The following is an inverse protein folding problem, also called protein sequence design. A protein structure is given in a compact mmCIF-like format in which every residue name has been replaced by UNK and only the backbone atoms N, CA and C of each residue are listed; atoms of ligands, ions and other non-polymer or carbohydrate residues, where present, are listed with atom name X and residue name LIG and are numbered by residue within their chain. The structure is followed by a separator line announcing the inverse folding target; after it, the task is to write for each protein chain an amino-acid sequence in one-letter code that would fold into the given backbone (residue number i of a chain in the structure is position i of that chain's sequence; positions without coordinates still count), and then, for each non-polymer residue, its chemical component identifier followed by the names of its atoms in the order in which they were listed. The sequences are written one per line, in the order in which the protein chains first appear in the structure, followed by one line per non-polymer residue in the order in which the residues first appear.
data_IF_604820293578
#
_entry.id   IF_604820293578
#
_cell.length_a   1.000
_cell.length_b   1.000
_cell.length_c   1.000
_cell.angle_alpha   90.00
_cell.angle_beta   90.00
_cell.angle_gamma   90.00
#
_symmetry.space_group_name_H-M   'P 1'
#
loop_
_entity.id
_entity.type
_entity.pdbx_description
1 polymer ?
#
# COMPACT_ATOMS: atom_id res chain seq x y z
N UNK A 1 -9.53 -28.48 -24.11
CA UNK A 1 -8.28 -28.41 -24.15
C UNK A 1 -8.18 -27.10 -23.22
N UNK A 2 -7.64 -26.54 -22.96
CA UNK A 2 -7.38 -24.52 -22.72
C UNK A 2 -6.86 -23.85 -23.37
N UNK A 3 -7.51 -22.41 -23.48
CA UNK A 3 -6.83 -21.43 -23.69
C UNK A 3 -6.28 -20.35 -22.77
N UNK A 4 -5.57 -19.20 -23.79
CA UNK A 4 -5.11 -18.12 -22.32
C UNK A 4 -6.05 -17.47 -23.71
N UNK A 5 -6.92 -16.14 -22.63
CA UNK A 5 -7.20 -15.15 -23.08
C UNK A 5 -6.89 -13.74 -21.97
N UNK A 6 -6.83 -12.50 -22.90
CA UNK A 6 -6.72 -11.31 -22.09
C UNK A 6 -7.79 -10.22 -22.84
N UNK A 7 -9.04 -10.20 -21.81
CA UNK A 7 -9.88 -9.67 -22.48
C UNK A 7 -10.63 -9.47 -23.41
N UNK A 8 -10.90 -9.16 -24.87
CA UNK A 8 -11.60 -9.60 -25.54
C UNK A 8 -10.49 -10.35 -26.81
N UNK A 9 -8.97 -10.30 -26.43
CA UNK A 9 -7.88 -11.37 -27.12
C UNK A 9 -7.98 -12.85 -26.57
N UNK A 10 -8.22 -13.59 -27.32
CA UNK A 10 -8.05 -14.74 -27.48
C UNK A 10 -6.77 -16.01 -28.40
N UNK A 11 -6.15 -16.31 -27.72
CA UNK A 11 -4.83 -17.16 -28.46
C UNK A 11 -5.47 -18.13 -28.65
N UNK A 12 -5.61 -18.93 -29.87
CA UNK A 12 -5.52 -20.26 -30.23
C UNK A 12 -4.66 -21.15 -29.15
N UNK A 13 -5.87 -22.12 -29.03
CA UNK A 13 -5.68 -23.59 -28.44
C UNK A 13 -4.50 -24.00 -28.49
N UNK A 14 -3.59 -24.18 -27.43
CA UNK A 14 -2.03 -24.86 -27.44
C UNK A 14 -1.62 -23.78 -28.00
N UNK A 15 -1.27 -22.66 -28.81
CA UNK A 15 -0.81 -21.41 -28.71
C UNK A 15 0.04 -20.77 -27.58
N UNK A 16 -0.25 -21.00 -26.02
CA UNK A 16 0.48 -19.69 -25.15
C UNK A 16 0.14 -21.63 -23.89
N UNK A 17 1.46 -21.54 -23.16
CA UNK A 17 1.69 -22.15 -21.89
C UNK A 17 1.75 -21.17 -21.19
N UNK A 18 0.81 -21.39 -19.60
CA UNK A 18 1.36 -20.44 -18.45
C UNK A 18 2.58 -21.54 -18.04
N UNK A 19 3.84 -20.64 -17.89
CA UNK A 19 4.96 -20.64 -17.72
C UNK A 19 5.37 -20.65 -15.96
N UNK A 20 4.94 -19.81 -15.33
CA UNK A 20 4.86 -19.57 -13.79
C UNK A 20 3.53 -18.57 -13.79
N UNK A 21 3.18 -19.04 -12.44
CA UNK A 21 2.05 -18.71 -11.60
C UNK A 21 2.53 -17.70 -9.85
N UNK A 22 3.30 -16.67 -9.79
CA UNK A 22 4.30 -16.75 -8.54
C UNK A 22 3.26 -15.75 -8.12
N UNK A 23 2.54 -16.13 -6.58
CA UNK A 23 1.99 -15.06 -5.66
C UNK A 23 2.93 -14.65 -4.72
N UNK A 24 3.45 -13.26 -4.97
CA UNK A 24 3.97 -12.42 -3.96
C UNK A 24 3.34 -11.63 -2.55
N UNK A 25 3.16 -11.96 -1.19
CA UNK A 25 2.55 -11.48 -0.77
C UNK A 25 3.62 -10.18 0.26
N UNK A 26 3.17 -9.20 0.26
CA UNK A 26 3.56 -7.89 1.35
C UNK A 26 3.07 -7.81 2.01
N UNK A 27 3.96 -7.62 2.88
CA UNK A 27 3.71 -7.27 4.65
C UNK A 27 3.48 -5.59 4.76
N UNK A 28 3.14 -5.13 5.86
CA UNK A 28 2.83 -4.02 6.38
C UNK A 28 4.35 -3.78 7.48
N UNK A 29 4.31 -2.17 7.21
CA UNK A 29 5.23 -1.78 9.01
C UNK A 29 5.61 -3.25 9.91
N UNK A 30 4.07 -3.52 10.04
CA UNK A 30 3.52 -3.67 11.28
C UNK A 30 3.80 -5.78 11.59
N UNK A 31 4.04 -5.95 9.73
CA UNK A 31 4.25 -7.19 9.94
C UNK A 31 3.04 -8.36 9.39
N UNK A 32 2.09 -7.83 8.99
CA UNK A 32 0.60 -8.30 8.80
C UNK A 32 0.99 -8.37 7.13
N UNK A 33 0.18 -9.00 6.74
CA UNK A 33 -0.09 -9.20 5.11
C UNK A 33 -1.43 -8.39 4.91
N UNK A 34 -0.67 -7.40 3.58
CA UNK A 34 -1.38 -6.21 3.06
C UNK A 34 -1.88 -6.62 1.54
N UNK A 35 -1.21 -7.06 1.08
CA UNK A 35 -1.27 -6.79 -0.04
C UNK A 35 -0.65 -8.48 -0.91
N UNK A 36 -1.58 -9.08 -2.01
CA UNK A 36 -0.21 -10.02 -2.98
C UNK A 36 -0.93 -10.07 -4.11
N UNK A 37 0.24 -9.76 -4.75
CA UNK A 37 0.95 -9.59 -6.15
C UNK A 37 0.99 -10.65 -6.23
N UNK A 38 -0.17 -10.77 -7.96
CA UNK A 38 0.03 -12.29 -8.61
C UNK A 38 0.70 -11.97 -10.23
N UNK A 39 2.04 -12.83 -10.32
CA UNK A 39 2.51 -12.64 -11.50
C UNK A 39 2.04 -13.70 -12.50
N UNK A 40 2.28 -13.63 -13.92
CA UNK A 40 1.61 -14.72 -14.55
C UNK A 40 2.99 -14.61 -15.82
N UNK A 41 3.67 -15.60 -16.26
CA UNK A 41 4.70 -15.71 -16.95
C UNK A 41 4.10 -16.23 -18.21
N UNK A 42 3.40 -16.26 -19.28
CA UNK A 42 3.76 -16.74 -20.82
C UNK A 42 4.51 -16.97 -21.14
N UNK A 43 4.55 -17.99 -22.06
CA UNK A 43 5.77 -18.41 -22.96
C UNK A 43 4.27 -18.94 -24.25
N UNK A 44 4.70 -18.52 -25.20
CA UNK A 44 4.34 -19.28 -26.02
C UNK A 44 4.61 -18.83 -28.01
N UNK A 45 4.13 -19.42 -28.70
CA UNK A 45 4.58 -19.56 -29.99
C UNK A 45 3.86 -19.28 -31.94
N UNK A 46 4.45 -18.27 -31.97
CA UNK A 46 3.31 -18.03 -33.28
C UNK A 46 3.94 -18.86 -34.64
N UNK A 47 2.61 -19.56 -34.96
CA UNK A 47 3.13 -20.23 -36.22
C UNK A 47 1.85 -19.90 -37.26
N UNK A 48 2.65 -19.84 -38.47
CA UNK A 48 1.80 -19.40 -39.84
C UNK A 48 2.00 -19.96 -41.04
N UNK A 49 1.19 -20.31 -42.07
CA UNK A 49 1.74 -20.69 -43.30
C UNK A 49 2.08 -19.74 -44.71
N UNK A 50 1.70 -18.28 -44.15
CA UNK A 50 2.29 -17.55 -44.99
C UNK A 50 2.32 -15.82 -43.85
N UNK A 51 3.66 -15.15 -45.00
CA UNK A 51 4.06 -14.28 -43.70
C UNK A 51 2.95 -13.24 -43.80
N UNK A 52 2.09 -13.08 -44.47
CA UNK A 52 1.16 -12.06 -44.21
C UNK A 52 0.26 -12.33 -43.41
N UNK A 53 -0.25 -13.77 -43.02
CA UNK A 53 -0.92 -13.99 -41.46
C UNK A 53 0.37 -14.01 -40.34
N UNK A 54 1.29 -13.81 -40.51
CA UNK A 54 2.38 -14.03 -39.93
C UNK A 54 2.53 -12.53 -39.33
N UNK A 55 2.24 -11.60 -39.72
CA UNK A 55 2.23 -10.14 -39.93
C UNK A 55 1.03 -9.96 -39.06
N UNK A 56 -0.23 -10.54 -39.44
CA UNK A 56 -1.06 -10.09 -38.84
C UNK A 56 -1.69 -10.38 -37.58
N UNK A 57 -0.82 -11.83 -37.26
CA UNK A 57 -1.05 -12.30 -36.33
C UNK A 57 -0.23 -11.62 -34.59
N UNK A 58 0.95 -11.23 -35.18
CA UNK A 58 1.72 -10.07 -34.60
C UNK A 58 1.19 -9.17 -33.71
N UNK A 59 0.94 -8.30 -35.06
CA UNK A 59 0.18 -7.13 -34.75
C UNK A 59 -1.52 -7.40 -33.68
N UNK A 60 -2.00 -8.29 -34.58
CA UNK A 60 -3.30 -8.38 -33.17
C UNK A 60 -2.51 -8.72 -32.22
N UNK A 61 -1.81 -9.41 -31.85
CA UNK A 61 -1.19 -9.70 -30.28
C UNK A 61 -0.91 -8.51 -29.60
N UNK A 62 -0.12 -8.04 -30.44
CA UNK A 62 0.54 -6.15 -30.03
C UNK A 62 -0.72 -5.29 -29.51
N UNK A 63 -1.52 -5.65 -30.52
CA UNK A 63 -2.95 -4.90 -29.93
C UNK A 63 -3.99 -5.31 -29.05
N UNK A 64 -3.95 -6.94 -28.72
CA UNK A 64 -4.68 -7.25 -27.40
C UNK A 64 -3.63 -7.10 -26.40
N UNK A 65 -2.71 -7.00 -26.36
CA UNK A 65 -1.94 -6.80 -25.01
C UNK A 65 -1.21 -5.13 -24.60
N UNK A 66 -2.06 -4.63 -25.59
CA UNK A 66 -1.53 -2.91 -25.34
C UNK A 66 -3.05 -2.15 -25.03
N UNK A 67 -4.00 -3.23 -24.34
CA UNK A 67 -5.06 -2.61 -23.40
C UNK A 67 -3.92 -3.25 -22.26
N UNK A 68 -4.64 -2.05 -21.08
CA UNK A 68 -4.54 -2.69 -19.89
C UNK A 68 -5.72 -2.80 -19.53
N UNK A 69 -5.81 -3.51 -17.57
CA UNK A 69 -6.88 -3.62 -17.32
C UNK A 69 -8.03 -4.31 -18.12
N UNK A 70 -7.58 -5.35 -18.33
CA UNK A 70 -8.63 -6.58 -18.75
C UNK A 70 -8.39 -7.96 -18.08
N UNK A 71 -9.12 -8.64 -17.54
CA UNK A 71 -9.41 -9.88 -16.85
C UNK A 71 -8.25 -10.76 -18.38
N UNK A 72 -6.93 -11.90 -17.27
CA UNK A 72 -6.10 -12.51 -18.07
C UNK A 72 -6.20 -14.05 -17.10
N UNK A 73 -6.42 -15.05 -18.04
CA UNK A 73 -6.22 -16.45 -17.56
C UNK A 73 -6.47 -17.00 -18.31
N UNK A 74 -6.39 -18.28 -18.21
CA UNK A 74 -6.25 -20.00 -18.71
C UNK A 74 -8.25 -20.07 -18.06
N UNK A 75 -8.75 -20.72 -19.44
CA UNK A 75 -9.86 -20.89 -19.36
C UNK A 75 -10.21 -22.48 -20.41
N UNK A 76 -11.11 -22.58 -20.41
CA UNK A 76 -11.89 -24.78 -20.89
C UNK A 76 -12.17 -23.92 -22.30
N UNK A 77 -12.65 -24.91 -22.77
CA UNK A 77 -13.11 -24.46 -23.83
C UNK A 77 -14.87 -24.01 -24.40
N UNK A 78 -15.22 -24.20 -22.74
CA UNK A 78 -16.53 -23.89 -22.49
C UNK A 78 -16.09 -22.47 -22.03
N UNK A 79 -15.48 -21.99 -22.16
CA UNK A 79 -15.14 -20.28 -21.60
C UNK A 79 -15.18 -20.62 -20.02
N UNK A 80 -15.55 -21.40 -19.76
CA UNK A 80 -15.24 -21.59 -17.79
C UNK A 80 -13.81 -21.41 -17.35
N UNK A 81 -13.81 -20.33 -16.76
CA UNK A 81 -11.89 -19.79 -15.63
C UNK A 81 -11.63 -20.85 -15.00
N UNK A 82 -10.32 -21.46 -15.37
CA UNK A 82 -9.68 -21.73 -14.57
C UNK A 82 -9.38 -21.03 -13.04
N UNK A 83 -8.67 -22.28 -11.81
CA UNK A 83 -7.98 -21.35 -10.96
C UNK A 83 -6.88 -20.42 -11.52
N UNK A 84 -6.69 -19.90 -13.06
CA UNK A 84 -5.29 -19.23 -12.68
C UNK A 84 -5.68 -18.19 -14.01
N UNK A 85 -6.77 -17.83 -13.53
CA UNK A 85 -7.22 -16.10 -13.79
C UNK A 85 -6.91 -14.74 -12.94
N UNK A 86 -6.40 -13.56 -13.69
CA UNK A 86 -6.25 -12.55 -12.64
C UNK A 86 -8.07 -11.90 -13.23
N UNK A 87 -8.43 -11.22 -12.16
CA UNK A 87 -9.93 -10.88 -12.37
C UNK A 87 -9.27 -9.11 -11.62
N UNK A 88 -9.76 -8.44 -12.97
CA UNK A 88 -9.48 -6.30 -12.99
C UNK A 88 -10.10 -5.96 -11.80
N UNK A 89 -11.61 -6.29 -11.57
CA UNK A 89 -12.42 -5.80 -10.82
C UNK A 89 -12.64 -6.04 -9.34
N UNK A 90 -11.28 -7.01 -9.17
CA UNK A 90 -11.23 -7.37 -7.52
C UNK A 90 -9.77 -7.07 -7.50
N UNK A 91 -8.67 -6.10 -8.15
CA UNK A 91 -7.39 -5.79 -7.92
C UNK A 91 -7.35 -4.48 -8.02
N UNK A 92 -6.23 -4.12 -7.34
CA UNK A 92 -5.98 -2.44 -6.84
C UNK A 92 -5.37 -1.78 -7.78
N UNK A 93 -4.87 -2.80 -8.68
CA UNK A 93 -4.17 -1.43 -10.18
C UNK A 93 -5.18 -1.83 -11.33
N UNK A 94 -5.53 -3.22 -11.72
CA UNK A 94 -6.12 -4.01 -12.64
C UNK A 94 -4.81 -5.03 -12.96
N UNK A 95 -5.50 -5.53 -14.04
CA UNK A 95 -4.18 -6.40 -14.92
C UNK A 95 -3.33 -5.63 -15.59
N UNK A 96 -2.02 -5.61 -15.53
CA UNK A 96 -1.30 -4.60 -16.22
C UNK A 96 -0.16 -6.17 -17.21
N UNK A 97 0.42 -5.07 -18.55
CA UNK A 97 0.63 -6.00 -19.07
C UNK A 97 2.39 -5.14 -19.12
N UNK A 98 3.43 -6.00 -18.30
CA UNK A 98 4.79 -5.71 -17.84
C UNK A 98 5.40 -5.56 -18.41
N UNK A 99 5.62 -7.03 -19.78
CA UNK A 99 6.66 -6.91 -20.60
C UNK A 99 6.22 -8.07 -21.37
N UNK A 100 6.07 -7.57 -23.05
CA UNK A 100 6.41 -8.31 -23.62
C UNK A 100 7.66 -8.35 -24.66
N UNK A 101 7.84 -9.42 -24.77
CA UNK A 101 9.39 -10.31 -25.39
C UNK A 101 9.52 -10.79 -26.43
N UNK A 102 10.06 -10.57 -27.54
CA UNK A 102 10.29 -11.62 -28.37
C UNK A 102 11.65 -12.28 -28.24
N UNK A 103 11.26 -13.66 -27.96
CA UNK A 103 12.79 -14.70 -27.64
C UNK A 103 12.60 -14.97 -29.35
N UNK A 104 14.22 -16.07 -29.46
CA UNK A 104 14.53 -16.35 -30.49
C UNK A 104 15.69 -16.65 -30.83
N UNK A 105 15.92 -17.77 -31.34
CA UNK A 105 17.52 -17.72 -31.28
C UNK A 105 17.91 -18.94 -32.97
N UNK A 106 16.57 -19.37 -33.38
CA UNK A 106 16.26 -20.05 -34.69
C UNK A 106 16.89 -19.70 -35.83
N UNK A 107 17.26 -20.25 -36.77
CA UNK A 107 16.97 -19.51 -38.37
C UNK A 107 15.68 -19.57 -38.87
N UNK A 108 14.91 -18.37 -39.30
CA UNK A 108 13.67 -18.51 -40.07
C UNK A 108 12.39 -17.86 -39.19
N UNK A 109 13.08 -16.91 -38.25
CA UNK A 109 12.17 -15.77 -37.34
C UNK A 109 11.93 -15.02 -38.17
N UNK A 110 10.33 -15.17 -38.72
CA UNK A 110 9.47 -14.39 -39.46
C UNK A 110 8.63 -15.02 -40.42
N UNK A 111 9.82 -16.25 -40.76
CA UNK A 111 9.23 -16.93 -41.87
C UNK A 111 8.16 -17.97 -41.69
N UNK A 112 8.41 -18.58 -40.50
CA UNK A 112 7.73 -20.16 -40.17
C UNK A 112 7.47 -19.84 -38.98
N UNK A 113 8.00 -19.39 -37.60
CA UNK A 113 8.19 -19.62 -36.35
C UNK A 113 8.51 -18.25 -35.69
N UNK A 114 7.52 -17.52 -34.85
CA UNK A 114 8.25 -16.72 -33.22
C UNK A 114 7.69 -16.82 -32.27
N UNK A 115 8.91 -16.90 -31.36
CA UNK A 115 8.39 -17.55 -29.95
C UNK A 115 8.78 -15.87 -29.33
N UNK A 116 7.58 -15.54 -27.98
CA UNK A 116 7.63 -14.58 -27.29
C UNK A 116 7.08 -14.95 -25.78
N UNK A 117 7.68 -14.60 -24.57
CA UNK A 117 7.15 -14.07 -23.49
C UNK A 117 6.25 -13.00 -23.10
N UNK A 118 5.31 -12.96 -21.96
CA UNK A 118 4.66 -12.29 -21.68
C UNK A 118 4.37 -12.29 -19.91
N UNK A 119 4.79 -11.08 -19.66
CA UNK A 119 4.41 -10.86 -17.73
C UNK A 119 3.50 -10.01 -17.69
N UNK A 120 2.62 -10.74 -16.81
CA UNK A 120 1.12 -9.97 -16.47
C UNK A 120 0.91 -9.84 -14.94
N UNK A 121 0.76 -8.86 -14.17
CA UNK A 121 0.57 -8.68 -13.40
C UNK A 121 -0.52 -8.00 -12.83
N UNK A 122 -1.07 -8.26 -11.36
CA UNK A 122 -1.98 -7.83 -10.63
C UNK A 122 -1.72 -7.75 -9.23
N UNK A 123 -2.40 -6.48 -8.80
CA UNK A 123 -1.97 -6.74 -7.02
C UNK A 123 -3.53 -6.81 -6.41
N UNK A 124 -3.75 -7.77 -5.14
CA UNK A 124 -5.01 -7.99 -4.91
C UNK A 124 -4.85 -7.53 -3.21
N UNK A 125 -6.07 -6.90 -2.67
CA UNK A 125 -6.02 -6.85 -0.93
C UNK A 125 -6.01 -8.80 -0.25
N UNK A 126 -5.22 -8.89 0.64
CA UNK A 126 -5.78 -9.98 1.39
C UNK A 126 -6.46 -10.17 2.29
N UNK A 127 -7.89 -10.81 1.89
CA UNK A 127 -8.82 -11.33 2.54
C UNK A 127 -8.48 -12.18 3.47
N UNK A 128 -8.72 -11.38 4.85
CA UNK A 128 -7.80 -12.23 6.13
C UNK A 128 -7.04 -12.22 6.62
N UNK A 129 -6.33 -11.77 5.92
CA UNK A 129 -4.14 -11.38 6.41
C UNK A 129 -5.11 -10.24 7.49
N UNK A 130 -5.83 -9.25 7.35
CA UNK A 130 -5.80 -8.28 8.07
C UNK A 130 -6.60 -7.94 8.88
N UNK A 131 -6.50 -8.45 10.35
CA UNK A 131 -6.91 -8.52 11.84
C UNK A 131 -7.04 -7.36 12.29
N UNK A 132 -6.44 -6.04 11.85
CA UNK A 132 -6.43 -4.61 11.90
C UNK A 132 -6.63 -4.05 10.53
N UNK A 133 -7.47 -3.27 9.98
CA UNK A 133 -6.93 -2.24 9.03
C UNK A 133 -5.84 -1.22 8.87
N UNK A 134 -5.37 -1.33 9.76
CA UNK A 134 -4.11 -0.55 10.21
C UNK A 134 -2.36 -1.14 9.81
N UNK A 135 -2.30 -0.17 8.92
CA UNK A 135 -1.32 -0.27 8.05
C UNK A 135 -0.01 0.07 8.61
N UNK A 136 0.00 1.67 9.52
CA UNK A 136 0.95 2.38 10.10
C UNK A 136 0.51 3.03 11.17
N UNK A 137 0.94 2.99 12.47
CA UNK A 137 0.67 3.60 13.76
C UNK A 137 1.86 4.37 14.25
N UNK A 138 1.57 5.74 14.77
CA UNK A 138 2.55 6.34 15.46
C UNK A 138 2.09 7.43 16.64
N UNK A 139 2.59 6.84 17.67
CA UNK A 139 2.26 7.95 18.65
C UNK A 139 3.35 8.97 19.37
N UNK A 140 3.04 10.01 20.06
CA UNK A 140 4.28 10.66 21.00
C UNK A 140 3.78 11.74 21.68
N UNK A 141 4.09 11.64 22.22
CA UNK A 141 4.51 12.45 23.87
C UNK A 141 5.46 13.54 23.95
N UNK A 142 5.18 14.89 24.15
CA UNK A 142 6.07 16.22 24.10
C UNK A 142 5.79 16.21 26.16
N UNK A 143 6.29 16.14 26.93
CA UNK A 143 6.37 16.99 28.30
C UNK A 143 7.08 18.05 28.81
N UNK A 144 6.45 18.92 28.77
CA UNK A 144 7.11 20.50 28.93
C UNK A 144 6.66 20.74 30.86
N UNK A 145 7.75 20.93 31.33
CA UNK A 145 7.64 21.22 32.70
C UNK A 145 7.54 19.82 33.88
N UNK A 146 7.94 20.39 35.09
CA UNK A 146 8.38 18.82 35.84
C UNK A 146 7.45 19.26 36.79
N UNK A 147 5.96 20.39 37.38
CA UNK A 147 5.31 20.82 37.97
C UNK A 147 6.42 21.42 39.41
N UNK A 148 7.77 21.15 39.00
CA UNK A 148 8.61 21.34 40.00
C UNK A 148 8.86 22.92 40.63
N UNK A 149 9.72 23.43 41.07
CA UNK A 149 10.05 24.59 41.30
C UNK A 149 10.79 25.36 40.38
N UNK A 150 10.35 26.56 40.08
CA UNK A 150 10.71 27.09 38.99
C UNK A 150 12.08 28.41 39.47
N UNK A 151 13.31 28.10 38.91
CA UNK A 151 14.45 29.03 39.34
C UNK A 151 14.46 29.64 38.05
N UNK A 152 14.63 30.88 38.58
CA UNK A 152 16.00 32.21 37.49
C UNK A 152 16.89 32.30 38.27
N UNK A 153 17.61 32.85 37.08
CA UNK A 153 19.28 33.31 37.49
C UNK A 153 19.13 34.66 37.69
N UNK A 154 19.52 35.28 38.36
CA UNK A 154 19.69 36.62 38.74
C UNK A 154 21.13 37.55 38.38
N UNK A 155 21.09 38.30 37.44
CA UNK A 155 22.14 39.09 37.53
C UNK A 155 22.72 39.86 38.55
N UNK A 156 23.51 39.46 39.47
CA UNK A 156 24.01 40.84 40.55
C UNK A 156 24.51 41.95 40.09
N UNK A 157 24.53 43.52 40.61
CA UNK A 157 25.32 44.28 40.19
C UNK A 157 26.42 44.21 40.24
N UNK A 158 27.09 43.20 41.09
CA UNK A 158 28.33 43.12 41.41
C UNK A 158 28.81 42.03 41.54
N UNK A 159 29.64 40.83 41.29
CA UNK A 159 29.62 39.30 41.39
C UNK A 159 29.18 38.79 40.73
N UNK A 160 29.20 36.72 40.80
CA UNK A 160 28.50 36.39 40.03
C UNK A 160 26.80 36.21 40.52
N UNK A 161 26.61 35.79 38.78
CA UNK A 161 24.57 35.68 39.18
C UNK A 161 24.01 34.45 39.87
N UNK A 162 23.27 34.78 41.05
CA UNK A 162 22.66 33.51 41.75
C UNK A 162 21.36 33.40 40.79
N UNK A 163 21.26 32.07 41.86
CA UNK A 163 19.66 31.36 41.39
C UNK A 163 18.74 31.09 42.48
N UNK A 164 17.83 32.05 42.15
CA UNK A 164 16.77 32.37 42.96
C UNK A 164 15.75 31.47 42.80
N UNK A 165 14.68 30.47 43.34
CA UNK A 165 14.03 30.07 43.30
C UNK A 165 12.66 30.86 43.05
N UNK A 166 11.50 31.77 42.02
CA UNK A 166 10.30 32.02 42.04
C UNK A 166 9.29 31.45 42.13
N UNK A 167 9.00 30.10 41.74
CA UNK A 167 8.24 29.18 42.18
C UNK A 167 8.09 28.04 42.99
N UNK A 168 7.44 27.87 44.00
CA UNK A 168 7.94 26.08 44.35
C UNK A 168 6.87 25.42 44.21
N UNK A 169 6.01 25.48 42.71
CA UNK A 169 5.03 24.58 42.64
C UNK A 169 4.78 25.59 40.60
N UNK A 170 5.33 24.73 39.89
CA UNK A 170 4.60 25.37 38.09
C UNK A 170 3.77 24.20 37.51
N UNK A 171 2.86 24.67 36.78
CA UNK A 171 2.09 23.62 36.11
C UNK A 171 2.84 23.03 35.22
N UNK A 172 2.54 21.93 34.47
CA UNK A 172 2.81 21.14 33.36
C UNK A 172 2.14 21.23 32.28
N UNK A 173 2.69 21.00 30.92
CA UNK A 173 1.69 20.85 29.62
C UNK A 173 2.45 19.83 29.17
N UNK A 174 1.84 19.16 28.31
CA UNK A 174 1.35 17.91 27.58
C UNK A 174 1.29 17.94 26.60
N UNK A 175 1.87 17.47 25.59
CA UNK A 175 0.84 17.11 24.34
C UNK A 175 1.28 16.17 23.53
N UNK A 176 0.00 15.41 23.26
CA UNK A 176 0.05 14.17 22.64
C UNK A 176 -0.13 14.12 20.86
N UNK A 177 0.34 13.48 20.38
CA UNK A 177 0.31 13.19 18.88
C UNK A 177 0.56 11.87 17.91
N UNK A 178 -0.47 12.13 17.31
CA UNK A 178 -0.07 10.40 16.70
C UNK A 178 -0.85 10.35 14.93
N UNK A 179 -0.87 9.56 14.52
CA UNK A 179 -1.24 9.33 13.75
C UNK A 179 -1.73 7.56 13.12
N UNK A 180 -2.51 7.36 12.34
CA UNK A 180 -2.85 6.37 11.47
C UNK A 180 -3.57 5.80 10.54
N UNK A 181 -2.67 5.05 9.77
CA UNK A 181 -2.86 4.96 8.32
C UNK A 181 -3.69 3.58 8.30
N UNK A 182 -5.10 3.56 7.89
CA UNK A 182 -5.84 2.77 7.36
C UNK A 182 -6.00 2.47 6.13
N UNK A 183 -6.15 0.80 6.06
CA UNK A 183 -5.58 -0.08 4.24
C UNK A 183 -7.11 0.65 3.58
N UNK A 184 -8.50 0.56 4.30
CA UNK A 184 -9.70 0.87 3.54
C UNK A 184 -10.99 1.90 3.76
N UNK A 185 -9.98 2.10 5.88
CA UNK A 185 -11.56 2.53 6.21
C UNK A 185 -10.48 3.78 7.28
N UNK A 186 -11.27 5.15 7.62
CA UNK A 186 -10.28 5.64 8.72
C UNK A 186 -10.21 5.33 10.19
N UNK A 187 -9.00 4.69 11.05
CA UNK A 187 -8.95 4.13 11.98
C UNK A 187 -9.36 5.52 13.09
N UNK A 188 -10.01 5.07 13.88
CA UNK A 188 -10.34 5.92 15.20
C UNK A 188 -8.99 6.73 15.94
N UNK A 189 -8.84 7.91 16.42
CA UNK A 189 -7.99 8.12 17.14
C UNK A 189 -7.99 7.93 18.32
N UNK A 190 -6.70 7.57 19.15
CA UNK A 190 -6.97 6.93 20.35
C UNK A 190 -7.64 7.90 21.15
N UNK A 191 -8.26 7.19 22.52
CA UNK A 191 -8.48 8.19 23.95
C UNK A 191 -7.41 9.38 24.23
N UNK A 192 -7.27 10.43 24.48
CA UNK A 192 -6.72 11.08 25.38
C UNK A 192 -5.63 10.09 26.54
N UNK A 193 -4.49 10.30 27.00
CA UNK A 193 -3.78 9.71 27.83
C UNK A 193 -4.17 10.14 29.36
N UNK A 194 -4.68 11.66 29.68
CA UNK A 194 -5.04 12.23 30.61
C UNK A 194 -6.31 12.84 30.35
N UNK A 195 -7.51 12.50 30.10
CA UNK A 195 -8.78 13.10 29.61
C UNK A 195 -9.54 13.85 30.89
N UNK A 196 -8.60 13.99 31.92
CA UNK A 196 -9.30 14.88 32.76
C UNK A 196 -8.08 16.38 33.32
N UNK A 197 -7.14 16.31 32.26
CA UNK A 197 -6.65 17.37 32.20
C UNK A 197 -6.47 18.23 30.48
N UNK A 198 -7.30 17.32 29.85
CA UNK A 198 -7.25 17.98 28.31
C UNK A 198 -8.17 19.32 27.82
N UNK A 199 -7.37 20.19 27.52
CA UNK A 199 -7.93 21.28 26.86
C UNK A 199 -8.43 20.87 25.21
N UNK A 200 -10.09 20.49 25.50
CA UNK A 200 -11.10 20.12 24.73
C UNK A 200 -11.21 20.82 23.85
N UNK A 201 -11.11 22.16 24.04
CA UNK A 201 -11.30 23.41 22.97
C UNK A 201 -9.66 23.44 21.99
N UNK A 202 -8.58 22.87 22.27
CA UNK A 202 -7.87 22.75 21.72
C UNK A 202 -7.58 21.71 20.65
N UNK A 203 -8.24 20.41 20.83
CA UNK A 203 -8.13 19.11 20.08
C UNK A 203 -8.41 19.52 18.99
N UNK A 204 -7.52 18.70 18.14
CA UNK A 204 -7.34 18.61 16.25
C UNK A 204 -7.22 16.81 16.29
N UNK A 205 -8.75 16.84 15.45
CA UNK A 205 -8.56 15.66 14.67
C UNK A 205 -8.31 15.80 13.27
N UNK A 206 -7.40 15.50 11.94
CA UNK A 206 -7.48 15.25 10.44
C UNK A 206 -7.72 14.17 10.15
N UNK A 207 -8.79 14.37 9.47
CA UNK A 207 -8.49 13.30 8.13
C UNK A 207 -8.39 13.73 6.89
N UNK A 208 -7.36 12.97 6.55
CA UNK A 208 -6.13 13.25 5.06
C UNK A 208 -7.46 12.48 4.32
N UNK A 209 -7.83 13.20 3.17
CA UNK A 209 -8.41 11.91 2.10
C UNK A 209 -7.28 11.05 1.76
N UNK A 210 -8.12 9.98 1.40
CA UNK A 210 -7.78 8.26 0.95
C UNK A 210 -6.59 8.82 -0.38
N UNK A 211 -5.76 8.24 -0.54
CA UNK A 211 -5.05 7.83 -1.83
C UNK A 211 -6.18 7.67 -2.73
N UNK A 212 -6.45 7.95 -4.24
CA UNK A 212 -7.11 6.99 -5.13
C UNK A 212 -6.13 6.04 -5.94
N UNK A 213 -5.97 4.85 -5.80
CA UNK A 213 -5.34 4.18 -7.00
C UNK A 213 -6.53 3.21 -7.36
N UNK A 214 -6.70 3.98 -8.67
CA UNK A 214 -7.73 4.08 -9.90
C UNK A 214 -8.79 3.36 -9.30
N UNK A 215 -9.19 1.78 -8.79
CA UNK A 215 -11.22 1.63 -8.53
C UNK A 215 -10.53 1.87 -6.84
N UNK A 216 -10.11 1.95 -6.67
CA UNK A 216 -9.96 1.47 -4.99
C UNK A 216 -9.43 3.00 -4.12
N UNK A 217 -9.87 3.25 -2.92
CA UNK A 217 -9.43 4.28 -2.20
C UNK A 217 -8.92 3.64 -1.20
N UNK A 218 -7.13 3.87 -0.62
CA UNK A 218 -6.31 3.25 0.15
C UNK A 218 -5.72 4.18 1.16
N UNK A 219 -5.08 3.91 1.78
CA UNK A 219 -4.65 4.86 2.72
C UNK A 219 -5.23 5.63 3.50
N UNK A 220 -5.94 5.39 4.14
CA UNK A 220 -7.37 6.37 5.14
C UNK A 220 -6.04 6.58 6.16
N UNK A 221 -5.29 8.24 6.08
CA UNK A 221 -5.24 8.52 7.69
C UNK A 221 -5.87 9.62 8.22
N UNK A 222 -5.82 9.24 9.62
CA UNK A 222 -6.03 10.11 10.51
C UNK A 222 -5.24 10.38 11.52
N UNK A 223 -5.06 11.92 11.98
CA UNK A 223 -4.14 12.60 12.60
C UNK A 223 -5.04 13.07 14.17
N UNK A 224 -4.01 12.77 15.04
CA UNK A 224 -4.92 13.71 16.23
C UNK A 224 -3.71 14.55 17.16
N UNK A 225 -3.84 15.70 17.81
CA UNK A 225 -3.40 16.64 18.59
C UNK A 225 -4.43 16.37 19.75
N UNK A 226 -3.78 16.64 20.52
CA UNK A 226 -4.25 16.27 22.38
C UNK A 226 -3.42 17.15 22.99
N UNK A 227 -4.01 18.40 23.51
CA UNK A 227 -3.22 19.57 24.69
C UNK A 227 -3.77 19.33 25.88
N UNK A 228 -2.82 19.15 27.23
CA UNK A 228 -2.84 18.95 28.25
C UNK A 228 -2.33 19.79 29.25
N UNK A 229 -3.01 20.78 30.31
CA UNK A 229 -2.80 21.36 31.03
C UNK A 229 -2.92 21.29 32.53
N UNK A 230 -2.20 21.20 33.41
CA UNK A 230 -2.43 20.98 34.45
C UNK A 230 -1.70 21.44 36.08
N UNK A 231 -1.59 21.02 37.08
CA UNK A 231 -1.20 21.56 38.01
C UNK A 231 -0.07 21.25 38.37
N UNK A 232 0.43 20.05 37.83
CA UNK A 232 1.74 19.69 38.11
C UNK A 232 2.69 18.85 36.80
N UNK A 233 3.44 17.92 36.94
CA UNK A 233 4.27 17.22 36.09
C UNK A 233 3.39 16.02 35.57
N UNK A 234 3.55 15.93 34.39
CA UNK A 234 2.36 14.90 33.57
C UNK A 234 3.33 13.61 34.27
N UNK A 235 3.52 12.63 34.86
CA UNK A 235 3.96 11.47 34.54
C UNK A 235 3.61 9.98 34.57
N UNK A 236 4.45 8.89 34.34
CA UNK A 236 3.81 7.88 34.48
C UNK A 236 3.39 6.69 33.50
N UNK A 237 2.51 7.65 32.39
CA UNK A 237 1.97 7.22 31.10
C UNK A 237 2.69 6.93 29.99
N UNK A 238 2.75 6.24 28.95
CA UNK A 238 3.89 6.37 27.51
C UNK A 238 2.63 6.17 26.89
N UNK A 239 3.19 6.61 25.40
CA UNK A 239 2.71 6.02 23.91
C UNK A 239 2.97 4.33 23.90
N UNK A 240 1.26 3.43 24.02
CA UNK A 240 1.84 2.25 24.03
C UNK A 240 1.84 1.76 22.03
N UNK A 241 2.57 0.97 21.93
CA UNK A 241 2.35 0.43 20.60
C UNK A 241 0.94 0.01 20.47
N UNK A 242 0.33 -0.13 19.36
CA UNK A 242 -0.97 -1.16 19.24
C UNK A 242 -0.90 -1.90 17.22
#
# INVERSE_FOLDING_TARGET
MTYFKYGTYQHPVSEVKLATHDMFRTVTKRGHRDRVRHRMQLIGEIKSSTQADFITNINALQSGYSLNNEDAGLYFEDDTATPHVLYTNNSINGVEMKRLTWSGQKGGELATVRTFSIVLEAEYLETGGVTTNLEEWSEKMIYVGTGGPRFAVIESEIGPPDYQMVNQKTGGSCIQTGYAVGTEVYQLPNDPLFPAFEQTDRRRVIFTGPTSQRNDLVDFRTEWTYFFEGPGGFSGIMPTAR
#
